data_IF_619322045150
#
_entry.id   IF_619322045150
#
_cell.length_a   1.000
_cell.length_b   1.000
_cell.length_c   1.000
_cell.angle_alpha   90.00
_cell.angle_beta   90.00
_cell.angle_gamma   90.00
#
_symmetry.space_group_name_H-M   'P 1'
#
loop_
_entity.id
_entity.type
_entity.pdbx_description
1 polymer ?
#
# COMPACT_ATOMS: atom_id res chain seq x y z
N UNK A 1 14.53 9.12 1.69
CA UNK A 1 14.34 7.44 1.46
C UNK A 1 15.34 6.57 1.01
N UNK A 2 16.02 6.59 1.61
CA UNK A 2 17.60 6.07 1.81
C UNK A 2 17.79 4.52 1.34
N UNK A 3 16.44 3.81 1.55
CA UNK A 3 16.48 1.98 1.60
C UNK A 3 15.30 1.87 -0.47
N UNK A 4 14.62 2.65 -0.49
CA UNK A 4 14.49 3.20 -2.22
C UNK A 4 15.65 2.89 -2.73
N UNK A 5 16.45 3.89 -2.67
CA UNK A 5 17.33 4.36 -3.37
C UNK A 5 18.39 3.08 -3.62
N UNK A 6 18.30 2.76 -3.04
CA UNK A 6 19.46 1.52 -2.65
C UNK A 6 18.89 0.14 -3.59
N UNK A 7 17.73 0.42 -3.12
CA UNK A 7 17.11 -1.30 -4.22
C UNK A 7 16.82 -0.41 -5.44
N UNK A 8 16.51 0.53 -6.23
CA UNK A 8 16.65 1.03 -7.45
C UNK A 8 18.09 0.99 -7.88
N UNK A 9 18.99 1.08 -7.39
CA UNK A 9 20.42 0.87 -7.44
C UNK A 9 20.80 -0.53 -7.77
N UNK A 10 20.36 -1.63 -6.88
CA UNK A 10 21.11 -2.75 -6.83
C UNK A 10 19.57 -3.53 -8.44
N UNK A 11 18.45 -2.98 -8.80
CA UNK A 11 17.90 -3.29 -9.54
C UNK A 11 18.26 -3.04 -11.18
N UNK A 12 18.90 -1.82 -11.16
CA UNK A 12 19.79 -1.16 -12.13
C UNK A 12 20.72 -2.12 -12.58
N UNK A 13 21.63 -1.86 -11.81
CA UNK A 13 23.11 -2.86 -11.55
C UNK A 13 22.70 -4.27 -12.16
N UNK A 14 21.53 -5.32 -11.77
CA UNK A 14 21.70 -6.44 -11.74
C UNK A 14 20.19 -7.11 -13.25
N UNK A 15 20.08 -5.78 -13.77
CA UNK A 15 18.87 -5.74 -14.88
C UNK A 15 17.38 -6.44 -14.26
N UNK A 16 17.46 -6.00 -12.89
CA UNK A 16 16.31 -6.96 -12.30
C UNK A 16 14.86 -6.09 -12.15
N UNK A 17 13.79 -6.24 -12.20
CA UNK A 17 12.76 -6.18 -12.01
C UNK A 17 12.25 -5.34 -10.69
N UNK A 18 11.92 -4.05 -10.44
CA UNK A 18 11.47 -4.01 -9.33
C UNK A 18 9.71 -2.59 -9.76
N UNK A 19 9.16 -3.06 -8.77
CA UNK A 19 7.89 -2.59 -8.75
C UNK A 19 7.21 -2.49 -7.50
N UNK A 20 6.61 -1.15 -7.36
CA UNK A 20 5.77 -0.19 -6.53
C UNK A 20 4.37 -0.31 -6.38
N UNK A 21 3.85 -0.95 -5.02
CA UNK A 21 2.07 -0.72 -4.53
C UNK A 21 2.26 0.71 -4.09
N UNK A 22 1.42 2.08 -3.99
CA UNK A 22 0.78 3.00 -3.35
C UNK A 22 -0.38 2.25 -2.73
N UNK A 23 -0.55 2.43 -1.99
CA UNK A 23 -2.37 2.04 -1.78
C UNK A 23 -2.82 3.22 -0.40
N UNK A 24 -3.62 3.60 -0.22
CA UNK A 24 -4.56 4.44 0.54
C UNK A 24 -5.73 3.48 0.89
N UNK A 25 -6.15 3.88 2.14
CA UNK A 25 -7.55 2.94 2.92
C UNK A 25 -8.96 4.00 2.48
N UNK A 26 -9.47 4.06 1.37
CA UNK A 26 -10.79 3.71 1.31
C UNK A 26 -11.84 4.24 2.90
N UNK A 27 -12.23 5.29 2.58
CA UNK A 27 -13.48 5.78 3.83
C UNK A 27 -12.67 5.56 5.66
N UNK A 28 -11.34 5.58 5.14
CA UNK A 28 -10.83 5.44 7.00
C UNK A 28 -10.97 6.57 7.68
N UNK A 29 -11.05 8.00 7.59
CA UNK A 29 -11.42 9.29 8.08
C UNK A 29 -13.15 8.78 8.62
N UNK A 30 -13.97 7.93 7.77
CA UNK A 30 -14.78 7.50 8.24
C UNK A 30 -14.71 6.60 9.53
N UNK A 31 -13.78 5.87 9.82
CA UNK A 31 -13.68 5.33 10.55
C UNK A 31 -13.38 6.12 12.15
N UNK A 32 -12.82 6.73 11.43
CA UNK A 32 -12.37 7.86 12.89
C UNK A 32 -13.42 9.00 13.39
N UNK A 33 -13.91 9.35 12.60
CA UNK A 33 -15.02 10.04 12.75
C UNK A 33 -16.46 10.02 13.27
N UNK A 34 -16.93 8.28 13.65
CA UNK A 34 -17.49 7.55 13.95
C UNK A 34 -17.01 6.89 15.56
N UNK A 35 -15.89 6.62 14.98
CA UNK A 35 -15.46 5.56 16.10
C UNK A 35 -14.14 6.42 17.22
N UNK A 36 -13.86 7.45 16.71
CA UNK A 36 -12.85 7.97 17.38
C UNK A 36 -10.97 7.89 17.02
N UNK A 37 -10.03 8.33 16.97
CA UNK A 37 -8.64 7.90 16.58
C UNK A 37 -8.40 6.80 17.36
N UNK A 38 -8.52 6.58 18.38
CA UNK A 38 -8.02 4.79 18.65
C UNK A 38 -8.81 3.80 17.87
N UNK A 39 -9.92 3.71 17.73
CA UNK A 39 -10.36 2.91 16.93
C UNK A 39 -9.73 2.98 15.57
N UNK A 40 -9.61 4.12 14.75
CA UNK A 40 -8.88 4.35 13.54
C UNK A 40 -7.33 3.88 13.91
N UNK A 41 -6.57 4.23 14.88
CA UNK A 41 -5.23 3.66 15.40
C UNK A 41 -4.98 1.87 15.28
N UNK A 42 -5.86 1.29 16.00
CA UNK A 42 -5.87 -0.09 15.75
C UNK A 42 -6.70 -0.54 14.72
N UNK A 43 -7.26 0.16 13.78
CA UNK A 43 -7.59 -0.40 12.64
C UNK A 43 -6.59 -0.22 11.81
N UNK A 44 -5.41 0.78 11.86
CA UNK A 44 -4.22 1.01 10.78
C UNK A 44 -3.36 -0.16 11.42
N UNK A 45 -3.26 -0.70 12.57
CA UNK A 45 -2.48 -1.07 13.41
C UNK A 45 -2.67 -2.83 12.47
N UNK A 46 -3.92 -3.21 12.50
CA UNK A 46 -4.84 -4.21 11.94
C UNK A 46 -4.29 -4.34 10.44
N UNK A 47 -4.77 -3.10 9.24
CA UNK A 47 -4.33 -3.25 8.14
C UNK A 47 -2.76 -3.29 8.18
N UNK A 48 -1.63 -3.07 8.89
CA UNK A 48 -0.50 -3.25 8.72
C UNK A 48 0.09 -4.92 8.94
N UNK A 49 -1.05 -4.97 9.91
CA UNK A 49 -0.91 -6.83 9.92
C UNK A 49 -1.15 -7.79 8.85
N UNK A 50 -2.32 -7.53 7.76
CA UNK A 50 -3.07 -7.97 6.81
C UNK A 50 -1.98 -7.84 6.08
N UNK A 51 -1.68 -6.60 5.75
CA UNK A 51 -1.10 -6.70 4.16
C UNK A 51 0.20 -7.23 4.31
N UNK A 52 0.94 -7.47 5.71
CA UNK A 52 2.08 -8.28 5.70
C UNK A 52 2.02 -9.77 5.34
N UNK A 53 0.59 -10.41 6.10
CA UNK A 53 0.12 -11.70 6.24
C UNK A 53 -0.19 -12.33 4.49
N UNK A 54 -0.97 -11.35 3.86
CA UNK A 54 -1.07 -10.94 2.14
C UNK A 54 -0.08 -11.30 1.90
N UNK A 55 1.38 -10.37 1.36
CA UNK A 55 2.11 -10.15 0.59
C UNK A 55 2.79 -11.53 0.78
N UNK A 56 3.38 -11.52 1.62
CA UNK A 56 4.44 -12.94 2.21
C UNK A 56 5.98 -11.94 1.96
N UNK A 57 6.15 -11.28 2.97
CA UNK A 57 7.61 -10.17 3.06
C UNK A 57 8.78 -10.74 2.54
N UNK A 58 8.94 -11.59 1.76
CA UNK A 58 10.22 -12.40 1.58
C UNK A 58 11.16 -11.55 0.92
N UNK A 59 11.56 -10.80 0.85
CA UNK A 59 12.53 -9.56 0.25
C UNK A 59 11.74 -8.44 -0.19
N UNK A 60 10.35 -8.41 0.39
CA UNK A 60 9.55 -7.73 0.37
C UNK A 60 10.00 -6.64 1.31
N UNK A 61 9.70 -4.91 1.17
CA UNK A 61 9.41 -4.26 1.66
C UNK A 61 7.86 -3.25 2.15
N UNK A 62 7.41 -3.31 3.08
CA UNK A 62 5.91 -3.04 3.50
C UNK A 62 6.41 -1.86 4.20
N UNK A 63 6.13 -0.47 4.15
CA UNK A 63 5.96 0.96 4.75
C UNK A 63 4.23 1.32 5.11
N UNK A 64 4.17 1.72 5.56
CA UNK A 64 3.39 3.18 5.63
C UNK A 64 3.70 4.69 5.62
N UNK A 65 3.48 5.10 4.83
CA UNK A 65 3.88 6.39 3.95
C UNK A 65 3.70 7.78 5.11
N UNK A 66 2.40 7.78 5.49
CA UNK A 66 1.68 8.50 6.23
C UNK A 66 0.26 8.74 6.08
N UNK A 67 -0.22 9.12 7.14
CA UNK A 67 -1.71 9.17 7.82
C UNK A 67 -2.07 7.31 7.42
N UNK A 68 -3.33 7.28 6.36
CA UNK A 68 -3.81 5.66 6.09
C UNK A 68 -2.88 5.42 4.59
N UNK A 69 -1.66 5.84 4.36
CA UNK A 69 -1.37 5.43 3.24
C UNK A 69 -0.43 4.75 3.46
N UNK A 70 -0.37 3.62 2.62
CA UNK A 70 1.31 2.33 2.57
C UNK A 70 1.59 2.34 1.12
N UNK A 71 3.11 1.85 1.31
CA UNK A 71 3.64 1.81 0.36
C UNK A 71 4.46 -0.04 0.55
N UNK A 72 4.17 -0.36 -0.42
CA UNK A 72 4.61 -1.85 -0.79
C UNK A 72 5.93 -1.90 -1.84
N UNK A 73 6.63 -1.89 -1.66
CA UNK A 73 8.28 -2.52 -2.45
C UNK A 73 8.22 -3.83 -2.63
N UNK A 74 8.75 -3.78 -4.31
CA UNK A 74 8.58 -5.46 -4.60
C UNK A 74 9.57 -5.94 -5.54
N UNK A 75 10.66 -5.96 -4.99
CA UNK A 75 12.15 -6.28 -5.56
C UNK A 75 12.04 -7.75 -6.48
N UNK A 76 12.59 -8.12 -7.44
CA UNK A 76 12.36 -9.02 -8.79
C UNK A 76 10.72 -9.30 -9.03
N UNK A 77 10.14 -8.20 -9.09
CA UNK A 77 8.78 -8.69 -9.27
C UNK A 77 8.50 -7.53 -10.75
N UNK A 78 7.24 -8.27 -11.82
CA UNK A 78 7.59 -7.28 -12.53
C UNK A 78 5.94 -6.40 -12.37
N UNK A 79 5.17 -5.81 -13.22
CA UNK A 79 4.48 -4.79 -13.00
C UNK A 79 3.35 -5.72 -13.16
N UNK A 80 2.95 -6.89 -13.80
CA UNK A 80 1.74 -7.57 -13.90
C UNK A 80 1.71 -8.45 -12.67
N UNK A 81 2.21 -9.16 -12.21
CA UNK A 81 2.80 -9.76 -10.71
C UNK A 81 2.11 -8.79 -9.54
N UNK A 82 3.02 -7.10 -9.62
CA UNK A 82 2.39 -6.30 -8.77
C UNK A 82 0.78 -5.88 -8.64
N UNK A 83 0.32 -6.37 -10.05
CA UNK A 83 -0.98 -5.70 -10.29
C UNK A 83 -1.98 -6.88 -9.44
N UNK A 84 -1.27 -7.79 -9.55
CA UNK A 84 -2.14 -9.25 -9.20
C UNK A 84 -2.00 -9.03 -7.88
N UNK A 85 -1.10 -8.43 -7.05
CA UNK A 85 -0.90 -8.35 -5.53
C UNK A 85 -1.97 -7.48 -4.89
N UNK A 86 -1.90 -6.19 -5.89
CA UNK A 86 -3.20 -5.10 -5.56
C UNK A 86 -3.97 -5.32 -5.36
N UNK A 87 -4.61 -6.34 -6.29
CA UNK A 87 -5.90 -6.93 -6.42
C UNK A 87 -5.85 -8.06 -4.62
N UNK A 88 -5.17 -8.47 -4.75
CA UNK A 88 -5.19 -10.00 -3.34
C UNK A 88 -5.23 -8.84 -2.23
N UNK A 89 -4.43 -7.77 -1.88
CA UNK A 89 -4.57 -6.78 -1.22
C UNK A 89 -6.02 -6.10 -1.15
N UNK A 90 -6.62 -6.06 -1.68
CA UNK A 90 -7.90 -5.01 -2.34
C UNK A 90 -9.03 -5.61 -1.39
N UNK A 91 -8.84 -7.38 -2.04
CA UNK A 91 -9.67 -8.24 -1.60
C UNK A 91 -9.77 -8.21 -0.08
N UNK A 92 -8.50 -8.35 0.48
CA UNK A 92 -7.71 -9.00 1.66
C UNK A 92 -8.83 -7.58 2.47
N UNK A 93 -8.43 -6.46 2.81
CA UNK A 93 -9.37 -5.51 3.36
C UNK A 93 -10.16 -5.65 3.19
N UNK A 94 -11.17 -5.59 1.95
CA UNK A 94 -12.45 -5.67 1.64
C UNK A 94 -13.36 -6.81 2.95
N UNK A 95 -12.44 -8.24 2.36
CA UNK A 95 -13.10 -9.50 3.55
C UNK A 95 -12.70 -9.05 4.96
N UNK A 96 -11.62 -8.43 5.60
CA UNK A 96 -11.23 -8.63 6.60
C UNK A 96 -12.19 -7.95 7.64
N UNK A 97 -12.66 -8.35 8.87
CA UNK A 97 -13.39 -8.53 10.13
C UNK A 97 -12.36 -7.06 10.80
N UNK A 98 -12.36 -5.50 10.81
CA UNK A 98 -11.53 -5.45 11.20
C UNK A 98 -12.17 -4.90 12.86
N UNK A 99 -11.45 -4.69 14.12
CA UNK A 99 -12.35 -4.28 15.32
C UNK A 99 -13.15 -5.11 16.15
N UNK A 100 -12.48 -6.98 15.82
CA UNK A 100 -13.28 -7.74 15.98
C UNK A 100 -13.18 -8.29 17.25
N UNK A 101 -12.06 -7.56 18.05
CA UNK A 101 -11.50 -8.03 19.51
C UNK A 101 -11.90 -6.38 19.85
N UNK A 102 -12.16 -6.09 21.69
CA UNK A 102 -11.93 -4.90 22.15
C UNK A 102 -10.55 -5.23 22.61
N UNK A 103 -10.02 -3.62 22.71
CA UNK A 103 -9.00 -3.36 23.30
C UNK A 103 -8.93 -2.74 24.83
N UNK A 104 -9.78 -3.48 25.56
CA UNK A 104 -10.13 -2.92 26.95
C UNK A 104 -11.60 -2.43 26.80
N UNK A 105 -11.40 -1.28 27.91
CA UNK A 105 -12.86 -0.27 27.79
C UNK A 105 -12.47 0.94 26.91
N UNK A 106 -11.24 1.15 26.20
CA UNK A 106 -11.03 2.24 25.32
C UNK A 106 -11.70 1.99 24.00
N UNK A 107 -11.14 0.67 23.75
CA UNK A 107 -12.14 0.65 22.09
C UNK A 107 -13.11 -1.12 22.14
N UNK A 108 -14.37 -0.75 21.68
CA UNK A 108 -15.20 -1.64 22.13
C UNK A 108 -15.44 -2.29 20.57
N UNK A 109 -16.30 -3.83 20.55
CA UNK A 109 -15.70 -4.68 19.37
C UNK A 109 -16.76 -3.95 18.33
N UNK A 110 -16.28 -3.49 17.35
CA UNK A 110 -16.90 -2.93 16.08
C UNK A 110 -17.46 -3.66 14.71
N UNK A 111 -16.89 -4.94 14.68
CA UNK A 111 -16.72 -5.96 13.88
C UNK A 111 -16.98 -5.29 12.41
N UNK A 112 -15.91 -4.00 12.10
CA UNK A 112 -16.05 -3.77 10.94
C UNK A 112 -15.58 -4.40 9.83
N UNK A 113 -16.66 -5.33 8.89
CA UNK A 113 -16.90 -5.53 7.77
C UNK A 113 -16.66 -4.81 6.62
N UNK A 114 -15.99 -4.66 5.35
CA UNK A 114 -16.77 -4.34 4.32
C UNK A 114 -16.68 -2.37 4.33
N UNK A 115 -16.33 -2.04 5.48
CA UNK A 115 -16.37 -0.60 5.45
C UNK A 115 -14.82 0.39 5.28
N UNK A 116 -13.75 -0.96 5.35
CA UNK A 116 -12.38 -0.07 4.98
C UNK A 116 -12.18 -0.76 3.79
N UNK A 117 -12.02 0.10 2.59
CA UNK A 117 -11.63 -0.27 1.19
C UNK A 117 -9.79 0.01 0.77
N UNK A 118 -9.96 -0.21 -0.21
CA UNK A 118 -8.52 0.39 -0.47
C UNK A 118 -8.39 0.35 -1.96
N UNK A 119 -7.34 1.38 -2.28
CA UNK A 119 -7.54 1.98 -3.66
C UNK A 119 -5.55 1.80 -4.03
N UNK A 120 -5.43 1.47 -4.63
CA UNK A 120 -3.78 1.13 -4.83
C UNK A 120 -3.42 1.16 -6.37
N UNK A 121 -2.37 2.27 -6.70
CA UNK A 121 -1.55 2.29 -7.93
C UNK A 121 -0.81 1.64 -7.58
N UNK A 122 -0.59 0.92 -8.97
CA UNK A 122 1.28 -0.12 -9.41
C UNK A 122 2.27 0.86 -10.13
N UNK A 123 3.14 1.02 -9.75
CA UNK A 123 4.71 1.26 -10.79
C UNK A 123 5.49 0.44 -10.82
N UNK A 124 6.47 0.52 -11.98
CA UNK A 124 7.44 -0.64 -12.20
C UNK A 124 8.55 0.61 -12.88
N UNK A 125 9.54 -0.29 -12.30
CA UNK A 125 11.13 0.63 -12.71
C UNK A 125 11.56 0.46 -14.19
N UNK A 126 11.01 -1.25 -14.86
CA UNK A 126 11.49 -1.32 -16.03
C UNK A 126 10.52 -1.03 -17.12
N UNK A 127 8.69 -1.04 -16.90
CA UNK A 127 7.84 -0.68 -17.14
C UNK A 127 8.10 0.83 -17.73
N UNK A 128 7.66 1.60 -16.42
CA UNK A 128 7.75 2.96 -16.33
C UNK A 128 8.66 3.85 -16.35
N UNK A 129 9.84 3.70 -16.59
CA UNK A 129 10.89 4.37 -15.90
C UNK A 129 12.02 4.11 -17.07
N UNK A 130 12.36 5.48 -17.90
CA UNK A 130 13.57 5.25 -18.72
C UNK A 130 14.70 4.56 -17.41
N UNK A 131 15.61 4.11 -18.07
CA UNK A 131 16.93 3.54 -17.25
C UNK A 131 17.96 4.79 -17.49
N UNK A 132 18.22 5.30 -18.67
CA UNK A 132 19.14 6.19 -18.48
C UNK A 132 18.80 7.89 -17.37
N UNK A 133 18.01 7.56 -17.17
CA UNK A 133 17.15 8.91 -16.03
C UNK A 133 18.38 8.53 -14.69
N UNK A 134 18.95 9.84 -14.37
CA UNK A 134 19.81 9.78 -12.80
C UNK A 134 18.86 8.72 -11.76
N UNK A 135 18.95 7.84 -10.76
CA UNK A 135 18.47 7.54 -10.05
C UNK A 135 17.75 8.19 -9.11
N UNK A 136 17.86 9.34 -8.67
CA UNK A 136 17.44 10.33 -7.95
C UNK A 136 15.99 10.59 -8.87
N UNK A 137 16.27 10.72 -10.08
CA UNK A 137 15.01 10.93 -10.92
C UNK A 137 14.08 9.53 -10.88
N UNK A 138 14.65 8.58 -11.56
CA UNK A 138 13.64 7.36 -10.97
C UNK A 138 12.89 7.11 -9.71
N UNK A 139 13.61 7.08 -8.92
CA UNK A 139 12.85 6.86 -7.27
C UNK A 139 11.16 8.26 -7.13
N UNK A 140 11.78 9.30 -7.50
CA UNK A 140 10.72 10.23 -7.34
C UNK A 140 9.73 9.74 -8.60
N UNK A 141 10.03 9.47 -9.83
CA UNK A 141 9.02 8.80 -10.99
C UNK A 141 8.03 7.54 -10.48
N UNK A 142 9.07 6.73 -9.59
CA UNK A 142 8.28 5.57 -9.17
C UNK A 142 7.35 5.55 -8.44
N UNK A 143 7.54 6.62 -7.50
CA UNK A 143 6.60 6.82 -6.33
C UNK A 143 5.53 7.53 -6.81
N UNK A 144 6.02 8.82 -7.73
CA UNK A 144 4.84 9.64 -8.11
C UNK A 144 3.85 8.73 -9.17
N UNK A 145 4.17 8.05 -10.32
CA UNK A 145 3.40 7.80 -10.88
C UNK A 145 2.64 6.37 -9.98
N UNK A 146 3.31 6.07 -9.15
CA UNK A 146 2.10 4.73 -8.41
C UNK A 146 1.11 5.74 -7.51
N UNK A 147 1.32 6.93 -6.56
CA UNK A 147 0.22 8.12 -6.47
C UNK A 147 -0.63 8.26 -7.61
N UNK A 148 -0.20 9.28 -8.41
CA UNK A 148 -1.24 9.41 -9.44
C UNK A 148 -2.01 8.13 -10.05
N UNK A 149 -1.78 6.98 -10.06
CA UNK A 149 -2.40 5.85 -10.70
C UNK A 149 -3.18 5.10 -9.22
N UNK A 150 -3.04 5.37 -8.35
CA UNK A 150 -4.14 5.23 -7.36
C UNK A 150 -5.04 6.38 -6.92
N UNK A 151 -4.56 7.66 -7.10
CA UNK A 151 -5.18 8.59 -7.27
C UNK A 151 -6.36 8.53 -8.02
N UNK A 152 -6.19 8.48 -9.29
CA UNK A 152 -7.61 7.88 -10.81
C UNK A 152 -8.18 7.07 -10.29
N UNK A 153 -7.88 6.16 -9.96
CA UNK A 153 -9.16 4.84 -9.24
C UNK A 153 -9.62 5.47 -8.26
N UNK A 154 -8.55 6.10 -6.75
CA UNK A 154 -9.43 6.35 -5.68
C UNK A 154 -10.87 7.78 -6.48
N UNK A 155 -10.52 8.75 -7.68
CA UNK A 155 -11.62 8.97 -8.07
C UNK A 155 -12.80 8.62 -8.73
N UNK A 156 -12.29 7.84 -9.51
CA UNK A 156 -13.25 6.76 -10.05
C UNK A 156 -14.34 6.04 -8.81
N UNK A 157 -13.98 5.71 -7.80
CA UNK A 157 -14.88 5.23 -7.17
C UNK A 157 -16.01 5.99 -6.17
N UNK A 158 -15.53 7.13 -6.56
CA UNK A 158 -16.37 8.38 -5.74
C UNK A 158 -17.15 9.27 -6.44
N UNK A 159 -17.23 8.64 -8.10
CA UNK A 159 -18.03 9.61 -8.86
C UNK A 159 -18.95 8.09 -8.88
#
# INVERSE_FOLDING_TARGET
HKKLFEYIKKAREKDEELSLIFIDLDNFKSVNDKYGHLAGSQALREVGILLKATVNLNGSVLARYGGDEFVLLLPKMEYEKAKKISEKIKKAIKNHIFLSKSLGFLVPILNLKGVIGASCGVSSLRKDIKKELPIEEQKDLLIRLADMRMYKIKKVKKM
#
